data_IF_004489622261
#
_entry.id   IF_004489622261
#
_cell.length_a   1.000
_cell.length_b   1.000
_cell.length_c   1.000
_cell.angle_alpha   90.00
_cell.angle_beta   90.00
_cell.angle_gamma   90.00
#
_symmetry.space_group_name_H-M   'P 1'
#
loop_
_entity.id
_entity.type
_entity.pdbx_description
1 polymer ?
#
# COMPACT_ATOMS: atom_id res chain seq x y z
N UNK A 1 -7.33 -33.21 -3.42
CA UNK A 1 -6.91 -32.33 -4.45
C UNK A 1 -7.87 -31.00 -4.76
N UNK A 2 -7.81 -29.87 -3.60
CA UNK A 2 -8.48 -29.23 -3.38
C UNK A 2 -8.06 -27.80 -4.32
N UNK A 3 -9.40 -27.14 -4.90
CA UNK A 3 -9.14 -26.06 -5.55
C UNK A 3 -9.34 -24.91 -4.99
N UNK A 4 -8.36 -24.17 -5.23
CA UNK A 4 -8.04 -22.61 -4.54
C UNK A 4 -9.14 -21.63 -5.43
N UNK A 5 -9.53 -21.05 -5.66
CA UNK A 5 -10.75 -20.00 -6.25
C UNK A 5 -10.21 -18.87 -5.71
N UNK A 6 -9.12 -17.84 -6.28
CA UNK A 6 -8.68 -16.61 -5.72
C UNK A 6 -10.16 -15.65 -6.54
N UNK A 7 -10.94 -15.54 -5.82
CA UNK A 7 -12.13 -13.98 -5.97
C UNK A 7 -11.33 -12.80 -5.76
N UNK A 8 -10.27 -12.23 -7.11
CA UNK A 8 -10.21 -10.97 -7.09
C UNK A 8 -11.45 -9.71 -6.79
N UNK A 9 -11.68 -9.26 -5.52
CA UNK A 9 -12.83 -8.35 -5.13
C UNK A 9 -12.10 -6.88 -5.89
N UNK A 10 -12.40 -6.59 -7.54
CA UNK A 10 -12.14 -5.30 -8.08
C UNK A 10 -13.35 -4.15 -7.35
N UNK A 11 -12.70 -3.64 -6.57
CA UNK A 11 -13.58 -2.69 -5.74
C UNK A 11 -13.05 -1.35 -6.61
N UNK A 12 -13.52 -0.66 -7.91
CA UNK A 12 -13.34 0.81 -8.42
C UNK A 12 -14.56 0.88 -7.97
N UNK A 13 -14.66 2.64 -7.40
CA UNK A 13 -15.91 3.09 -7.50
C UNK A 13 -15.99 3.44 -8.87
N UNK A 14 -17.44 3.00 -9.51
CA UNK A 14 -17.57 3.14 -10.49
C UNK A 14 -17.99 5.31 -10.19
N UNK A 15 -17.26 6.12 -10.22
CA UNK A 15 -18.50 7.77 -10.45
C UNK A 15 -18.91 7.70 -11.41
N UNK A 16 -19.53 7.67 -11.63
CA UNK A 16 -20.82 8.09 -13.32
C UNK A 16 -19.99 9.62 -13.21
N UNK A 17 -19.37 9.39 -14.08
CA UNK A 17 -18.95 10.91 -14.82
C UNK A 17 -20.03 11.26 -15.69
N UNK A 18 -20.31 12.32 -14.99
CA UNK A 18 -21.78 12.96 -15.74
C UNK A 18 -21.03 14.00 -16.51
N UNK A 19 -21.54 13.18 -17.75
CA UNK A 19 -21.42 13.70 -19.56
C UNK A 19 -21.49 15.36 -19.59
N UNK A 20 -20.41 16.01 -19.62
CA UNK A 20 -20.34 17.23 -20.01
C UNK A 20 -21.44 17.66 -20.96
N UNK A 21 -22.18 18.74 -21.18
CA UNK A 21 -22.73 19.09 -22.37
C UNK A 21 -21.64 19.50 -23.38
N UNK A 22 -21.88 19.04 -24.48
CA UNK A 22 -21.36 19.64 -25.93
C UNK A 22 -21.49 20.27 -26.84
N UNK A 23 -20.92 21.33 -27.34
CA UNK A 23 -21.50 21.92 -28.23
C UNK A 23 -20.69 21.24 -29.61
N UNK A 24 -21.81 20.81 -30.69
CA UNK A 24 -21.06 20.30 -31.90
C UNK A 24 -20.99 21.12 -33.13
N UNK A 25 -20.04 21.41 -33.75
CA UNK A 25 -20.36 22.02 -35.29
C UNK A 25 -20.37 21.08 -36.32
N UNK A 26 -21.56 21.17 -36.79
CA UNK A 26 -21.60 20.25 -38.11
C UNK A 26 -21.06 21.35 -39.18
N UNK A 27 -20.93 20.31 -40.63
CA UNK A 27 -19.70 20.66 -41.27
C UNK A 27 -20.96 21.81 -42.31
N UNK A 28 -22.04 21.45 -42.61
CA UNK A 28 -23.43 21.84 -43.25
C UNK A 28 -23.85 23.28 -41.81
N UNK A 29 -23.11 23.62 -41.30
CA UNK A 29 -23.36 24.60 -40.13
C UNK A 29 -24.68 24.49 -39.16
N UNK A 30 -24.76 23.26 -38.93
CA UNK A 30 -25.59 23.37 -38.13
C UNK A 30 -24.97 23.19 -36.61
N UNK A 31 -25.81 23.55 -35.44
CA UNK A 31 -25.02 23.64 -34.13
C UNK A 31 -25.69 22.39 -33.24
N UNK A 32 -25.57 21.25 -32.72
CA UNK A 32 -26.05 20.43 -31.55
C UNK A 32 -25.41 20.62 -30.54
N UNK A 33 -26.46 20.55 -29.66
CA UNK A 33 -25.78 20.42 -27.69
C UNK A 33 -26.73 19.50 -27.17
N UNK A 34 -25.52 18.36 -26.76
CA UNK A 34 -26.00 17.38 -26.10
C UNK A 34 -25.04 16.69 -25.08
N UNK A 35 -24.99 15.16 -24.69
CA UNK A 35 -24.19 15.01 -23.75
C UNK A 35 -23.79 13.75 -24.71
N UNK A 36 -22.14 13.38 -24.93
CA UNK A 36 -21.72 12.58 -25.13
C UNK A 36 -21.64 11.15 -25.01
N UNK A 37 -22.60 10.16 -25.01
CA UNK A 37 -23.08 9.17 -24.97
C UNK A 37 -21.79 7.84 -25.25
N UNK A 38 -21.56 7.87 -26.24
CA UNK A 38 -20.61 6.84 -27.04
C UNK A 38 -19.86 7.26 -28.09
N UNK A 39 -18.40 6.75 -28.29
CA UNK A 39 -17.62 7.52 -29.15
C UNK A 39 -17.10 6.19 -29.91
N UNK A 40 -16.85 5.77 -31.43
CA UNK A 40 -15.99 5.32 -31.86
C UNK A 40 -15.23 5.71 -32.87
N UNK A 41 -14.22 4.81 -33.47
CA UNK A 41 -13.33 5.73 -34.74
C UNK A 41 -14.05 6.47 -35.43
N UNK A 42 -15.39 5.97 -35.86
CA UNK A 42 -15.91 6.53 -36.85
C UNK A 42 -17.61 7.52 -36.75
N UNK A 43 -18.31 6.99 -36.01
CA UNK A 43 -19.15 7.44 -35.38
C UNK A 43 -19.11 8.22 -33.87
N UNK A 44 -19.88 9.09 -33.51
CA UNK A 44 -20.85 9.74 -32.16
C UNK A 44 -21.81 9.21 -31.66
N UNK A 45 -22.30 9.01 -30.52
CA UNK A 45 -23.55 8.73 -30.33
C UNK A 45 -24.03 10.23 -29.16
N UNK A 46 -25.01 11.20 -29.38
CA UNK A 46 -25.29 12.07 -28.50
C UNK A 46 -26.60 12.19 -27.99
N UNK A 47 -26.74 12.55 -26.62
CA UNK A 47 -27.99 12.73 -26.03
C UNK A 47 -28.49 14.49 -26.15
N UNK A 48 -29.62 14.33 -27.59
CA UNK A 48 -29.64 16.01 -27.18
C UNK A 48 -30.42 16.41 -26.03
N UNK A 49 -30.15 17.95 -26.05
CA UNK A 49 -31.11 18.35 -24.63
C UNK A 49 -33.02 18.05 -24.73
N UNK A 50 -33.64 18.05 -26.24
CA UNK A 50 -34.77 17.11 -26.35
C UNK A 50 -34.86 15.55 -25.20
N UNK A 51 -33.76 14.91 -25.10
CA UNK A 51 -33.89 13.85 -24.81
C UNK A 51 -33.91 12.60 -25.85
N UNK A 52 -33.61 12.97 -27.30
CA UNK A 52 -33.52 12.41 -28.85
C UNK A 52 -31.97 11.61 -28.34
N UNK A 53 -31.45 10.57 -28.68
CA UNK A 53 -30.52 9.85 -28.86
C UNK A 53 -30.62 10.15 -30.84
N UNK A 54 -29.06 10.68 -31.24
CA UNK A 54 -28.46 10.93 -32.57
C UNK A 54 -27.27 10.26 -32.55
N UNK A 55 -27.18 9.54 -33.68
CA UNK A 55 -25.78 8.97 -34.22
C UNK A 55 -25.48 9.93 -35.39
N UNK A 56 -23.74 10.60 -34.83
CA UNK A 56 -23.39 11.24 -36.16
C UNK A 56 -22.09 10.46 -36.62
N UNK A 57 -21.99 10.83 -37.63
CA UNK A 57 -20.60 10.48 -38.12
C UNK A 57 -19.74 11.45 -38.48
N UNK A 58 -18.11 11.10 -37.83
CA UNK A 58 -17.25 12.07 -37.30
C UNK A 58 -16.80 13.04 -38.94
N UNK A 59 -17.05 12.63 -40.06
CA UNK A 59 -16.69 12.96 -41.13
C UNK A 59 -17.72 14.10 -41.29
N UNK A 60 -18.76 14.37 -40.82
CA UNK A 60 -20.01 15.34 -40.47
C UNK A 60 -19.98 16.58 -39.37
N UNK A 61 -18.67 16.45 -39.01
CA UNK A 61 -18.33 17.03 -37.53
C UNK A 61 -17.13 17.99 -37.88
N UNK A 62 -17.45 19.10 -37.91
CA UNK A 62 -16.13 20.33 -38.14
C UNK A 62 -15.31 20.45 -37.08
N UNK A 63 -16.39 20.74 -35.65
CA UNK A 63 -15.37 20.91 -34.15
C UNK A 63 -16.78 20.63 -33.26
N UNK A 64 -15.55 20.37 -32.28
CA UNK A 64 -16.55 19.73 -30.64
C UNK A 64 -16.21 20.93 -29.94
N UNK A 65 -16.55 21.49 -29.15
CA UNK A 65 -16.46 22.81 -27.61
C UNK A 65 -17.20 22.54 -26.96
N UNK A 66 -16.70 23.16 -25.79
CA UNK A 66 -16.91 22.51 -24.22
C UNK A 66 -17.37 24.17 -24.01
N UNK A 67 -17.92 25.25 -24.73
CA UNK A 67 -18.43 26.12 -24.26
C UNK A 67 -19.74 27.02 -24.77
N UNK A 68 -20.68 27.69 -24.30
CA UNK A 68 -21.94 27.66 -24.78
C UNK A 68 -21.19 28.28 -25.72
N UNK A 69 -22.49 28.13 -27.11
CA UNK A 69 -22.12 29.28 -28.62
C UNK A 69 -22.65 31.09 -27.79
N UNK A 70 -22.09 31.67 -28.43
CA UNK A 70 -22.56 32.96 -28.39
C UNK A 70 -23.66 33.34 -29.17
N UNK A 71 -24.95 34.40 -28.39
CA UNK A 71 -25.87 34.57 -29.58
C UNK A 71 -25.85 34.98 -31.22
N UNK A 72 -24.86 35.62 -31.25
CA UNK A 72 -24.10 35.76 -32.50
C UNK A 72 -24.15 34.41 -32.92
N UNK A 73 -23.60 33.43 -33.21
CA UNK A 73 -23.27 32.03 -33.94
C UNK A 73 -24.63 31.56 -34.06
N UNK A 74 -25.42 31.65 -33.08
CA UNK A 74 -27.16 30.92 -33.17
C UNK A 74 -27.88 31.52 -34.53
N UNK A 75 -27.85 32.68 -34.47
CA UNK A 75 -28.20 33.86 -35.54
C UNK A 75 -27.94 33.28 -36.70
N UNK A 76 -26.76 33.62 -37.01
CA UNK A 76 -25.99 33.47 -37.89
C UNK A 76 -26.12 31.71 -39.12
N UNK A 77 -26.37 30.94 -37.81
CA UNK A 77 -27.02 29.29 -38.71
C UNK A 77 -28.11 29.37 -38.72
N UNK A 78 -29.03 30.31 -38.04
CA UNK A 78 -30.41 30.28 -38.44
C UNK A 78 -30.90 30.62 -40.07
N UNK A 79 -29.56 31.98 -40.35
CA UNK A 79 -29.75 32.71 -41.60
C UNK A 79 -29.13 31.99 -42.66
N UNK A 80 -28.19 30.74 -42.48
CA UNK A 80 -27.39 29.96 -43.62
C UNK A 80 -28.60 28.94 -43.29
N UNK A 81 -29.43 28.58 -42.81
CA UNK A 81 -30.10 28.14 -42.96
C UNK A 81 -31.60 27.77 -43.83
N UNK A 82 -31.83 29.62 -43.77
CA UNK A 82 -32.70 30.14 -44.70
C UNK A 82 -32.39 29.96 -45.94
N UNK A 83 -31.25 30.47 -46.33
CA UNK A 83 -30.96 30.86 -47.45
C UNK A 83 -30.48 29.36 -48.24
N UNK A 84 -29.90 28.25 -47.49
CA UNK A 84 -30.21 26.85 -48.28
C UNK A 84 -31.47 26.30 -48.15
N UNK A 85 -32.68 26.47 -48.50
CA UNK A 85 -34.36 26.08 -48.50
C UNK A 85 -34.51 27.11 -49.72
N UNK A 86 -33.65 27.79 -50.39
CA UNK A 86 -34.33 28.48 -52.04
C UNK A 86 -33.37 27.86 -53.23
N UNK A 87 -32.55 27.06 -53.15
CA UNK A 87 -31.64 26.52 -54.30
C UNK A 87 -31.95 25.36 -54.58
N UNK A 88 -32.99 24.72 -54.57
CA UNK A 88 -33.01 22.85 -55.37
C UNK A 88 -33.11 23.44 -57.25
N UNK A 89 -31.88 22.51 -57.36
CA UNK A 89 -32.15 21.91 -59.23
C UNK A 89 -31.18 21.60 -59.48
N UNK A 90 -30.48 20.54 -60.25
CA UNK A 90 -29.87 19.77 -60.52
C UNK A 90 -28.86 19.53 -61.73
N UNK A 91 -27.77 19.33 -61.60
CA UNK A 91 -27.23 18.06 -62.79
C UNK A 91 -25.93 18.16 -64.14
N UNK A 92 -24.73 17.86 -64.20
CA UNK A 92 -23.97 17.36 -65.61
C UNK A 92 -22.65 17.27 -64.86
N UNK A 93 -22.34 15.93 -65.10
CA UNK A 93 -21.54 15.59 -65.69
C UNK A 93 -20.18 16.24 -66.36
N UNK A 94 -18.54 15.49 -66.22
CA UNK A 94 -17.57 15.09 -66.43
C UNK A 94 -16.90 15.80 -67.93
N UNK A 95 -16.02 15.67 -68.64
CA UNK A 95 -14.72 15.20 -68.24
C UNK A 95 -13.55 16.25 -68.53
N UNK A 96 -11.98 15.97 -68.14
CA UNK A 96 -10.78 15.94 -68.64
C UNK A 96 -10.28 17.04 -68.92
N UNK A 97 -8.98 17.38 -68.26
CA UNK A 97 -7.59 16.84 -68.90
C UNK A 97 -6.32 17.14 -67.68
N UNK A 98 -5.26 17.01 -68.05
CA UNK A 98 -4.06 16.16 -66.82
C UNK A 98 -2.81 17.17 -67.35
N UNK A 99 -2.70 17.88 -66.55
CA UNK A 99 -1.49 18.44 -66.39
C UNK A 99 -0.10 17.70 -65.73
N UNK A 100 0.21 17.47 -66.24
CA UNK A 100 2.04 16.97 -65.83
C UNK A 100 2.61 17.73 -64.82
N UNK A 101 2.83 17.36 -63.78
CA UNK A 101 4.44 17.95 -62.73
C UNK A 101 4.70 16.78 -62.22
N UNK A 102 5.87 16.68 -62.33
CA UNK A 102 6.99 15.47 -61.58
C UNK A 102 8.36 16.93 -60.94
N UNK A 103 8.70 16.73 -60.02
CA UNK A 103 8.23 16.15 -58.98
C UNK A 103 8.96 16.91 -57.84
N UNK A 104 8.05 17.61 -56.83
CA UNK A 104 8.08 18.18 -55.05
C UNK A 104 8.77 17.43 -54.58
N UNK A 105 10.09 16.78 -54.55
CA UNK A 105 10.83 16.24 -53.31
C UNK A 105 10.68 16.59 -52.07
N UNK A 106 9.41 16.66 -51.22
CA UNK A 106 9.18 16.71 -49.98
C UNK A 106 9.95 15.95 -49.45
N UNK A 107 10.92 17.32 -48.68
CA UNK A 107 11.79 16.89 -47.92
C UNK A 107 10.92 16.19 -46.61
N UNK A 108 11.62 15.03 -46.42
CA UNK A 108 10.89 14.16 -45.31
C UNK A 108 10.78 14.87 -44.23
N UNK A 109 9.84 14.67 -43.67
CA UNK A 109 9.06 15.33 -42.54
C UNK A 109 10.44 15.16 -41.41
N UNK A 110 11.01 16.07 -40.76
CA UNK A 110 12.29 15.36 -39.62
C UNK A 110 11.76 14.74 -39.38
N UNK A 111 11.88 13.84 -38.85
CA UNK A 111 11.80 12.57 -37.97
C UNK A 111 11.98 13.32 -36.63
N UNK A 112 11.04 13.33 -35.80
CA UNK A 112 10.57 13.76 -34.50
C UNK A 112 10.95 12.66 -34.09
N UNK A 113 12.56 12.15 -33.82
CA UNK A 113 13.14 11.20 -32.66
C UNK A 113 12.18 11.62 -32.09
N UNK A 114 11.35 10.61 -32.00
CA UNK A 114 9.86 9.76 -30.80
C UNK A 114 10.82 10.04 -29.79
N UNK A 115 10.46 10.87 -28.46
CA UNK A 115 11.43 10.16 -27.46
C UNK A 115 10.14 8.89 -26.78
N UNK A 116 9.58 8.51 -27.75
CA UNK A 116 9.26 6.86 -27.34
C UNK A 116 10.21 6.53 -27.23
N UNK A 117 11.34 6.51 -25.79
CA UNK A 117 12.18 5.50 -24.75
C UNK A 117 11.56 4.22 -25.44
N UNK A 118 12.04 3.55 -26.43
CA UNK A 118 12.15 2.06 -26.38
C UNK A 118 12.17 1.18 -25.22
N UNK A 119 10.99 0.92 -24.53
CA UNK A 119 11.30 0.35 -22.75
C UNK A 119 11.50 -0.93 -22.92
N UNK A 120 11.82 -1.59 -24.29
CA UNK A 120 12.74 -2.95 -23.99
C UNK A 120 13.96 -2.72 -24.45
N UNK A 121 14.61 -1.55 -24.66
CA UNK A 121 15.96 -1.33 -24.59
C UNK A 121 16.74 -0.47 -23.42
N UNK A 122 15.72 -0.01 -22.56
CA UNK A 122 16.46 0.71 -21.52
C UNK A 122 17.64 -0.13 -20.43
N UNK A 123 18.73 0.58 -20.13
CA UNK A 123 19.60 0.51 -19.35
C UNK A 123 19.18 1.49 -18.24
N UNK A 124 18.97 1.42 -17.22
CA UNK A 124 18.95 2.65 -16.15
C UNK A 124 19.46 2.23 -14.73
N UNK A 125 19.66 2.77 -14.23
CA UNK A 125 20.09 3.02 -12.62
C UNK A 125 19.30 4.00 -11.97
N UNK A 126 18.42 3.63 -11.31
CA UNK A 126 17.23 4.35 -10.20
C UNK A 126 17.65 4.32 -8.94
N UNK A 127 18.37 5.68 -8.16
CA UNK A 127 17.82 5.92 -6.29
C UNK A 127 16.78 6.36 -5.90
N UNK A 128 16.50 6.05 -4.97
CA UNK A 128 15.66 6.77 -4.18
C UNK A 128 15.73 7.03 -3.04
N UNK A 129 15.61 7.71 -2.44
CA UNK A 129 15.24 8.03 -0.87
C UNK A 129 13.77 8.93 -0.15
N UNK A 130 13.06 8.56 1.05
CA UNK A 130 12.28 9.30 1.31
C UNK A 130 12.69 9.30 2.57
N UNK A 131 11.65 10.55 3.31
CA UNK A 131 11.67 10.32 4.87
C UNK A 131 9.75 11.02 4.81
N UNK A 132 9.37 10.79 6.15
CA UNK A 132 8.02 11.03 6.33
C UNK A 132 7.55 10.41 7.94
N UNK A 133 6.33 10.23 8.18
CA UNK A 133 5.85 9.62 9.12
C UNK A 133 5.52 8.51 8.91
N UNK A 134 5.38 7.20 9.79
CA UNK A 134 4.86 6.10 10.03
C UNK A 134 4.41 5.81 11.52
N UNK A 135 4.34 4.48 11.73
CA UNK A 135 4.36 3.57 12.86
C UNK A 135 4.59 1.80 12.22
N UNK A 136 5.16 1.17 13.45
CA UNK A 136 4.98 -0.34 13.44
C UNK A 136 4.21 -0.22 15.04
N UNK A 137 2.73 -1.41 14.53
CA UNK A 137 2.42 -1.91 15.09
C UNK A 137 2.52 -3.40 14.97
N UNK A 138 3.59 -3.51 16.40
CA UNK A 138 3.54 -5.33 16.63
C UNK A 138 2.49 -5.84 17.40
N UNK A 139 2.14 -7.18 17.62
CA UNK A 139 1.04 -7.58 18.08
C UNK A 139 1.75 -8.84 19.24
N UNK A 140 3.18 -8.99 19.06
CA UNK A 140 3.99 -9.46 20.19
C UNK A 140 3.13 -9.60 21.99
N UNK A 141 2.75 -8.14 22.11
CA UNK A 141 2.31 -7.80 23.49
C UNK A 141 0.87 -8.22 23.58
N UNK A 142 0.11 -7.98 22.44
CA UNK A 142 -1.45 -8.24 22.68
C UNK A 142 -1.75 -9.90 22.49
N UNK A 143 -0.40 -10.38 21.69
CA UNK A 143 -0.32 -12.12 21.56
C UNK A 143 0.14 -12.36 23.21
N UNK A 144 0.88 -11.67 23.97
CA UNK A 144 1.24 -12.41 24.84
C UNK A 144 0.12 -12.70 26.57
N UNK A 145 -0.67 -11.53 25.66
CA UNK A 145 -1.89 -11.11 27.13
C UNK A 145 -2.74 -12.12 26.62
N UNK A 146 -3.48 -12.56 25.24
CA UNK A 146 -4.27 -13.11 24.71
C UNK A 146 -3.72 -14.47 25.24
N UNK A 147 -2.19 -15.08 25.04
CA UNK A 147 -2.08 -16.31 25.46
C UNK A 147 -2.17 -16.30 26.79
N UNK A 148 -1.93 -15.13 27.70
CA UNK A 148 -2.04 -15.62 28.94
C UNK A 148 -3.81 -15.58 29.66
N UNK A 149 -4.11 -14.89 28.98
CA UNK A 149 -5.65 -15.14 29.15
C UNK A 149 -6.33 -15.93 28.98
N UNK A 150 -6.04 -16.86 27.77
CA UNK A 150 -6.20 -18.35 27.31
C UNK A 150 -5.94 -19.67 28.13
N UNK A 151 -4.55 -19.33 29.17
CA UNK A 151 -3.70 -20.13 29.83
C UNK A 151 -4.78 -20.09 31.36
N UNK A 152 -5.00 -18.33 31.18
CA UNK A 152 -5.66 -18.23 32.77
C UNK A 152 -7.08 -19.15 32.86
N UNK A 153 -7.67 -19.00 31.76
CA UNK A 153 -9.42 -19.09 32.00
C UNK A 153 -9.14 -20.69 31.79
N UNK A 154 -8.12 -21.52 31.30
CA UNK A 154 -8.03 -23.39 30.87
C UNK A 154 -7.74 -23.63 32.51
N UNK A 155 -7.03 -22.75 33.74
CA UNK A 155 -6.53 -22.85 34.64
C UNK A 155 -7.35 -22.56 35.83
N UNK A 156 -8.56 -22.16 35.80
CA UNK A 156 -9.49 -21.59 36.83
C UNK A 156 -9.29 -20.21 36.92
N UNK A 157 -7.74 -19.01 36.29
CA UNK A 157 -7.75 -18.17 36.96
C UNK A 157 -8.47 -16.89 36.13
N UNK A 158 -8.57 -15.99 36.64
CA UNK A 158 -9.61 -14.68 36.30
C UNK A 158 -8.56 -14.03 34.86
N UNK A 159 -8.93 -13.60 33.82
CA UNK A 159 -7.96 -13.26 33.10
C UNK A 159 -7.87 -11.79 32.98
N UNK A 160 -7.01 -10.54 32.52
CA UNK A 160 -6.90 -9.42 32.25
C UNK A 160 -7.55 -8.95 30.85
N UNK A 161 -8.36 -7.78 30.92
CA UNK A 161 -9.18 -6.90 30.22
C UNK A 161 -7.90 -5.67 29.96
N UNK A 162 -7.86 -5.68 28.59
CA UNK A 162 -6.49 -5.09 27.84
C UNK A 162 -7.92 -4.19 26.85
N UNK A 163 -7.59 -2.69 26.91
CA UNK A 163 -7.51 -1.59 26.45
C UNK A 163 -7.18 -1.77 25.13
N UNK A 164 -7.84 -1.32 23.97
CA UNK A 164 -7.17 -0.50 22.76
C UNK A 164 -5.88 0.00 22.58
N UNK A 165 -5.17 -0.92 22.23
CA UNK A 165 -3.59 0.22 22.60
C UNK A 165 -3.56 1.41 21.46
N UNK A 166 -2.90 2.47 22.42
CA UNK A 166 -2.98 3.86 21.61
C UNK A 166 -1.61 3.93 20.55
N UNK A 167 -1.97 4.40 19.00
CA UNK A 167 -0.18 4.55 18.33
C UNK A 167 -0.30 6.33 18.04
N UNK A 168 1.01 6.24 18.28
CA UNK A 168 1.54 7.20 17.38
C UNK A 168 2.55 7.53 16.34
N UNK A 169 2.22 8.01 15.17
CA UNK A 169 3.63 8.05 14.40
C UNK A 169 4.80 8.82 14.67
N UNK A 170 5.85 8.28 14.41
CA UNK A 170 6.88 8.66 14.41
C UNK A 170 7.91 9.06 12.60
N UNK A 171 9.05 9.23 12.87
CA UNK A 171 9.87 9.50 11.71
C UNK A 171 10.18 8.44 11.16
N UNK A 172 10.06 8.23 9.93
CA UNK A 172 10.24 6.79 9.28
C UNK A 172 10.83 7.19 7.53
N UNK A 173 11.58 6.41 7.29
CA UNK A 173 12.26 6.34 5.94
C UNK A 173 12.22 5.43 5.32
N UNK A 174 12.82 5.28 3.97
CA UNK A 174 12.46 4.69 2.99
C UNK A 174 13.89 4.68 1.95
N UNK A 175 14.59 4.02 1.59
CA UNK A 175 15.99 4.03 0.98
C UNK A 175 15.87 2.42 -0.18
N UNK A 176 16.29 3.17 -1.46
CA UNK A 176 16.30 1.83 -2.27
C UNK A 176 16.83 2.05 -3.90
N UNK A 177 17.46 1.06 -4.26
CA UNK A 177 18.57 0.99 -6.22
C UNK A 177 17.88 0.48 -6.73
N UNK A 178 17.19 0.75 -8.01
CA UNK A 178 16.40 -0.28 -8.79
C UNK A 178 17.42 0.07 -10.23
N UNK A 179 17.89 -1.45 -11.00
CA UNK A 179 18.73 -1.55 -12.00
C UNK A 179 17.92 -2.25 -12.90
N UNK A 180 17.33 -1.61 -13.91
CA UNK A 180 16.77 -1.88 -15.35
C UNK A 180 17.54 -2.15 -16.18
N UNK A 181 17.75 -3.63 -16.84
CA UNK A 181 18.45 -3.64 -17.71
C UNK A 181 17.06 -4.75 -18.63
N UNK A 182 17.07 -3.95 -20.03
CA UNK A 182 15.85 -4.45 -20.78
C UNK A 182 14.40 -4.34 -20.63
N UNK A 183 14.05 -5.70 -20.49
CA UNK A 183 13.06 -6.01 -19.98
C UNK A 183 13.26 -6.59 -18.07
N UNK A 184 14.22 -7.23 -17.75
CA UNK A 184 14.32 -7.16 -16.42
C UNK A 184 15.30 -5.86 -15.56
N UNK A 185 14.51 -6.11 -14.22
CA UNK A 185 14.62 -5.10 -13.08
C UNK A 185 15.13 -6.03 -11.79
N UNK A 186 15.91 -5.38 -11.57
CA UNK A 186 17.14 -6.17 -10.28
C UNK A 186 16.96 -4.77 -9.23
N UNK A 187 16.00 -4.73 -7.84
CA UNK A 187 15.99 -3.72 -6.65
C UNK A 187 15.91 -4.02 -5.65
N UNK A 188 16.54 -3.03 -4.63
CA UNK A 188 17.52 -3.45 -3.23
C UNK A 188 16.58 -2.45 -2.75
N UNK A 189 15.54 -2.80 -1.96
CA UNK A 189 14.97 -1.36 -1.06
C UNK A 189 15.01 -1.62 0.38
N UNK A 190 15.40 -0.65 1.54
CA UNK A 190 15.35 -0.57 2.81
C UNK A 190 13.92 0.43 3.45
N UNK A 191 13.30 0.10 4.45
CA UNK A 191 12.21 0.95 5.02
C UNK A 191 12.78 0.54 6.83
N UNK A 192 12.14 1.91 7.47
CA UNK A 192 12.57 2.05 8.58
C UNK A 192 10.88 2.87 9.12
N UNK A 193 10.61 2.43 10.29
CA UNK A 193 9.19 2.87 10.74
C UNK A 193 9.58 2.54 11.86
N UNK A 194 8.80 3.45 12.69
CA UNK A 194 9.06 4.06 14.18
C UNK A 194 7.82 4.63 14.33
N UNK A 195 7.37 4.15 16.00
CA UNK A 195 6.25 4.75 16.63
C UNK A 195 6.16 4.66 17.81
N UNK A 196 5.05 5.05 18.73
CA UNK A 196 5.00 4.94 20.16
C UNK A 196 3.55 4.39 20.86
N UNK A 197 3.72 3.59 21.31
CA UNK A 197 2.55 2.44 21.90
C UNK A 197 2.48 3.25 23.17
N UNK A 198 1.23 2.92 23.48
CA UNK A 198 0.59 3.34 24.52
C UNK A 198 -0.37 2.17 25.23
N UNK A 199 -0.49 1.63 26.34
CA UNK A 199 -1.12 0.42 26.65
C UNK A 199 -1.37 0.67 27.99
N UNK A 200 -2.94 -0.29 28.40
CA UNK A 200 -3.23 -0.24 29.46
C UNK A 200 -4.19 -1.40 29.92
N UNK A 201 -3.67 -2.21 30.79
CA UNK A 201 -4.03 -3.09 31.20
C UNK A 201 -4.80 -3.28 32.77
N UNK A 202 -6.00 -3.70 32.65
CA UNK A 202 -6.92 -4.33 34.20
C UNK A 202 -6.80 -5.68 34.26
N UNK A 203 -5.67 -6.06 34.84
CA UNK A 203 -5.70 -7.49 35.86
C UNK A 203 -6.99 -7.15 36.62
N UNK A 204 -7.99 -8.59 36.89
CA UNK A 204 -8.54 -8.78 37.71
C UNK A 204 -8.68 -9.76 38.45
N UNK A 205 -7.75 -9.60 39.81
CA UNK A 205 -7.73 -10.66 40.80
C UNK A 205 -8.84 -11.13 41.32
N UNK A 206 -8.78 -11.83 42.54
CA UNK A 206 -9.66 -12.80 43.66
C UNK A 206 -10.45 -11.66 44.06
N UNK A 207 -11.83 -11.53 44.43
CA UNK A 207 -13.19 -10.86 44.54
C UNK A 207 -12.72 -9.24 44.38
N UNK A 208 -12.47 -8.26 45.58
CA UNK A 208 -12.09 -7.06 45.01
C UNK A 208 -10.89 -6.60 44.36
N UNK A 209 -9.78 -7.25 44.48
CA UNK A 209 -8.78 -6.84 43.99
C UNK A 209 -8.70 -6.84 42.47
N UNK A 210 -8.05 -5.79 42.25
CA UNK A 210 -7.59 -5.62 40.81
C UNK A 210 -6.10 -5.01 40.50
N UNK A 211 -5.60 -5.07 39.23
CA UNK A 211 -4.19 -4.45 38.82
C UNK A 211 -4.50 -3.49 37.71
N UNK A 212 -3.94 -2.57 37.58
CA UNK A 212 -3.59 -1.83 36.63
C UNK A 212 -2.31 -1.51 36.28
N UNK A 213 -1.87 -2.05 34.75
CA UNK A 213 -0.54 -1.98 34.24
C UNK A 213 -0.67 -1.12 33.00
N UNK A 214 0.28 -0.39 32.76
CA UNK A 214 0.09 0.73 31.51
C UNK A 214 1.66 1.00 31.65
N UNK A 215 1.84 1.66 30.07
CA UNK A 215 3.04 2.17 29.59
C UNK A 215 3.42 2.66 28.30
N UNK A 216 4.23 3.57 28.10
CA UNK A 216 4.05 4.06 27.04
C UNK A 216 5.86 3.90 26.29
N UNK A 217 5.83 3.17 25.20
CA UNK A 217 7.38 2.88 24.72
C UNK A 217 7.31 2.87 23.72
N UNK A 218 8.68 2.97 22.74
CA UNK A 218 8.91 3.48 21.69
C UNK A 218 9.05 1.90 20.32
N UNK A 219 8.72 1.73 19.68
CA UNK A 219 8.44 0.68 18.34
C UNK A 219 9.44 1.02 17.28
N UNK A 220 10.35 -0.03 16.85
CA UNK A 220 11.01 0.23 15.69
C UNK A 220 10.75 -1.00 14.49
N UNK A 221 10.81 -0.98 13.52
CA UNK A 221 10.70 -1.83 12.73
C UNK A 221 11.99 -1.42 11.40
N UNK A 222 12.71 -2.08 11.30
CA UNK A 222 13.17 -2.01 9.61
C UNK A 222 13.59 -3.14 9.12
N UNK A 223 13.32 -3.03 7.43
CA UNK A 223 12.87 -4.23 6.57
C UNK A 223 14.01 -3.76 5.40
N UNK A 224 14.70 -4.97 5.13
CA UNK A 224 15.67 -5.09 3.69
C UNK A 224 14.34 -6.36 2.47
N UNK A 225 14.48 -5.57 1.57
CA UNK A 225 14.01 -6.12 0.69
C UNK A 225 14.87 -6.41 -0.78
N UNK A 226 14.92 -7.41 -1.48
CA UNK A 226 15.65 -7.60 -2.78
C UNK A 226 14.88 -8.25 -3.52
N UNK A 227 14.34 -7.95 -5.14
CA UNK A 227 13.30 -8.66 -5.75
C UNK A 227 13.93 -8.21 -7.28
N UNK A 228 13.19 -9.49 -8.15
CA UNK A 228 13.62 -8.99 -9.14
C UNK A 228 12.38 -9.43 -9.93
N UNK A 229 12.34 -8.63 -11.18
CA UNK A 229 11.35 -8.01 -12.37
C UNK A 229 11.10 -8.00 -13.55
N UNK A 230 10.09 -9.12 -14.12
CA UNK A 230 9.91 -9.16 -15.46
C UNK A 230 8.85 -8.46 -16.26
N UNK A 231 9.31 -7.34 -16.87
CA UNK A 231 8.23 -6.65 -17.81
C UNK A 231 7.75 -7.24 -18.73
N UNK A 232 6.12 -8.13 -17.87
CA UNK A 232 5.44 -8.59 -19.19
C UNK A 232 4.65 -7.73 -19.89
N UNK A 233 4.69 -6.56 -19.58
CA UNK A 233 3.26 -5.79 -20.46
C UNK A 233 4.35 -4.43 -20.56
N UNK A 234 4.31 -3.43 -21.75
CA UNK A 234 4.30 -2.07 -21.97
C UNK A 234 4.11 -1.17 -22.49
N UNK A 235 3.44 -0.25 -22.51
CA UNK A 235 2.88 0.58 -23.53
C UNK A 235 3.60 2.21 -23.34
N UNK A 236 3.33 3.21 -23.84
CA UNK A 236 3.40 4.53 -23.68
C UNK A 236 3.02 5.02 -22.37
N UNK A 237 1.64 4.38 -21.58
CA UNK A 237 0.78 4.77 -20.46
C UNK A 237 1.18 3.98 -19.22
N UNK A 238 1.40 2.60 -19.68
CA UNK A 238 1.55 1.46 -18.63
C UNK A 238 2.22 0.26 -18.99
N UNK A 239 3.48 0.37 -17.58
CA UNK A 239 4.04 -1.09 -17.73
C UNK A 239 3.60 -1.78 -16.73
N UNK A 240 3.91 -3.30 -16.57
CA UNK A 240 3.35 -4.37 -15.77
C UNK A 240 4.72 -5.12 -15.24
N UNK A 241 5.05 -5.52 -14.49
CA UNK A 241 5.95 -6.33 -14.13
C UNK A 241 5.65 -7.49 -12.91
N UNK A 242 5.95 -8.46 -13.64
CA UNK A 242 5.65 -9.90 -12.30
C UNK A 242 7.13 -10.06 -11.57
N UNK A 243 6.98 -9.83 -10.46
CA UNK A 243 8.19 -9.90 -9.29
C UNK A 243 8.33 -11.40 -9.15
N UNK A 244 9.46 -11.53 -8.02
CA UNK A 244 10.19 -12.46 -7.13
C UNK A 244 11.37 -11.70 -6.33
N UNK A 245 11.23 -11.75 -5.01
CA UNK A 245 12.02 -11.33 -3.87
C UNK A 245 11.99 -12.36 -2.82
N UNK A 246 12.85 -11.78 -1.76
CA UNK A 246 13.01 -11.92 -0.71
C UNK A 246 13.51 -11.02 0.43
N UNK A 247 12.49 -10.69 1.71
CA UNK A 247 12.77 -9.86 2.78
C UNK A 247 12.92 -10.31 3.73
N UNK A 248 13.54 -9.38 4.46
CA UNK A 248 14.06 -9.57 6.19
C UNK A 248 13.07 -8.38 6.73
N UNK A 249 12.79 -8.64 8.11
CA UNK A 249 12.46 -7.83 8.92
C UNK A 249 12.70 -7.55 10.23
N UNK A 250 13.57 -6.58 10.92
CA UNK A 250 14.01 -6.80 12.02
C UNK A 250 12.86 -5.60 12.99
N UNK A 251 12.15 -6.33 14.16
CA UNK A 251 11.19 -5.39 15.14
C UNK A 251 12.06 -5.55 16.43
N UNK A 252 11.64 -4.00 16.92
CA UNK A 252 12.33 -3.99 18.33
C UNK A 252 12.10 -2.95 19.43
N UNK A 253 11.13 -4.00 20.40
CA UNK A 253 10.20 -2.43 21.46
C UNK A 253 11.44 -2.81 22.73
N UNK A 254 11.98 -1.26 23.28
CA UNK A 254 12.35 -1.25 24.58
C UNK A 254 11.44 -0.35 25.63
N UNK A 255 11.28 -1.14 25.87
CA UNK A 255 10.23 -0.09 27.70
C UNK A 255 10.76 -0.72 28.59
N UNK A 256 10.69 0.99 29.02
CA UNK A 256 11.48 1.32 30.66
C UNK A 256 10.58 1.63 31.02
N UNK A 257 9.19 2.19 30.98
CA UNK A 257 8.42 3.01 31.73
C UNK A 257 7.03 2.05 32.33
N UNK A 258 6.62 0.97 31.56
CA UNK A 258 5.53 0.26 32.35
C UNK A 258 5.79 0.00 33.76
N UNK A 259 4.21 0.82 34.08
CA UNK A 259 4.29 0.91 35.76
C UNK A 259 3.30 -0.76 35.95
N UNK A 260 2.91 -0.98 37.34
CA UNK A 260 1.79 -1.81 37.66
C UNK A 260 1.22 -1.31 38.88
N UNK A 261 -0.09 -1.17 39.16
CA UNK A 261 -0.26 -1.14 40.72
C UNK A 261 -1.15 -2.29 41.14
N UNK A 262 -1.76 -2.65 42.09
CA UNK A 262 -2.66 -3.40 42.65
C UNK A 262 -3.19 -3.03 43.90
N UNK A 263 -4.04 -3.23 43.81
CA UNK A 263 -5.32 -2.65 44.46
C UNK A 263 -6.01 -3.59 45.43
N UNK A 264 -5.90 -3.91 46.46
CA UNK A 264 -7.13 -4.49 47.66
C UNK A 264 -8.24 -3.74 48.01
N UNK A 265 -8.51 -4.46 48.94
CA UNK A 265 -9.94 -3.76 49.71
C UNK A 265 -9.40 -2.22 50.73
N UNK A 266 -7.95 -2.71 51.24
CA UNK A 266 -7.71 -1.41 52.07
C UNK A 266 -6.55 -0.72 51.44
N UNK A 267 -6.86 -0.55 49.75
CA UNK A 267 -6.21 0.73 49.24
C UNK A 267 -4.77 -0.35 48.23
N UNK A 268 -3.87 0.80 47.85
CA UNK A 268 -2.72 0.16 46.98
C UNK A 268 -2.13 -0.83 47.95
N UNK A 269 -2.28 -2.41 47.35
CA UNK A 269 -1.44 -3.29 47.94
C UNK A 269 0.13 -3.51 47.16
N UNK A 270 0.23 -3.22 46.31
CA UNK A 270 1.64 -3.28 45.11
C UNK A 270 1.56 -2.25 44.40
N UNK A 271 2.97 -1.77 44.00
CA UNK A 271 3.47 -0.79 43.13
C UNK A 271 4.55 -1.46 42.67
N UNK A 272 4.47 -1.49 41.49
CA UNK A 272 5.73 -2.35 40.50
C UNK A 272 5.65 -1.33 39.00
N UNK A 273 7.41 -1.63 38.51
CA UNK A 273 7.78 -1.18 37.21
C UNK A 273 8.29 -2.37 36.70
N UNK A 274 7.89 -2.41 35.07
CA UNK A 274 7.65 -3.57 33.89
C UNK A 274 9.10 -2.66 33.25
N UNK A 275 10.44 -3.46 33.01
CA UNK A 275 10.94 -3.04 31.70
C UNK A 275 11.45 -4.37 31.07
N UNK A 276 10.82 -3.98 29.59
CA UNK A 276 10.43 -5.48 28.81
C UNK A 276 11.60 -4.83 27.40
N UNK A 277 12.06 -6.03 26.56
CA UNK A 277 12.62 -6.02 25.62
C UNK A 277 12.41 -7.12 24.67
N UNK A 278 11.87 -6.73 23.49
CA UNK A 278 11.02 -7.08 22.81
C UNK A 278 12.07 -7.38 21.08
N UNK A 279 12.70 -8.43 20.99
CA UNK A 279 13.48 -8.36 19.50
C UNK A 279 12.52 -9.34 18.11
N UNK A 280 12.28 -9.18 17.73
CA UNK A 280 12.13 -10.25 16.29
C UNK A 280 12.53 -9.76 15.39
N UNK A 281 12.81 -11.35 14.18
CA UNK A 281 13.05 -11.18 12.96
C UNK A 281 12.30 -12.24 12.23
N UNK A 282 12.25 -11.38 11.39
CA UNK A 282 11.11 -12.71 9.73
C UNK A 282 11.67 -12.53 8.84
N UNK A 283 11.91 -13.40 7.99
CA UNK A 283 12.44 -13.47 6.84
C UNK A 283 12.06 -14.40 6.06
N UNK A 284 11.97 -14.03 4.19
CA UNK A 284 11.32 -15.21 3.36
C UNK A 284 11.05 -14.74 2.11
N UNK A 285 10.72 -15.69 1.52
CA UNK A 285 10.31 -15.19 -0.10
C UNK A 285 9.13 -14.50 -0.08
N UNK A 286 9.09 -13.92 -1.60
CA UNK A 286 8.02 -12.61 -1.78
C UNK A 286 7.72 -13.13 -3.38
N UNK A 287 6.35 -12.86 -3.34
CA UNK A 287 6.10 -12.83 -5.24
C UNK A 287 5.07 -11.69 -5.34
N UNK A 288 5.17 -10.96 -6.31
CA UNK A 288 3.84 -10.19 -6.47
C UNK A 288 3.73 -9.30 -8.02
N UNK A 289 3.23 -8.01 -7.95
CA UNK A 289 3.54 -7.49 -9.39
C UNK A 289 3.71 -5.78 -9.01
N UNK A 290 4.72 -4.99 -10.06
CA UNK A 290 4.81 -3.99 -10.08
C UNK A 290 4.34 -3.45 -11.28
N UNK A 291 2.81 -2.14 -10.97
CA UNK A 291 2.74 -1.04 -12.19
C UNK A 291 3.09 0.08 -12.15
N UNK A 292 3.09 0.71 -13.32
CA UNK A 292 3.93 2.24 -12.95
C UNK A 292 2.73 2.55 -14.53
N UNK A 293 1.62 3.40 -13.92
CA UNK A 293 0.95 4.27 -14.57
C UNK A 293 1.12 6.04 -15.17
N UNK A 294 1.36 6.45 -16.66
CA UNK A 294 2.16 7.10 -17.10
C UNK A 294 0.93 8.72 -17.47
N UNK A 295 0.94 9.55 -16.79
CA UNK A 295 -0.15 10.76 -16.97
C UNK A 295 0.64 11.58 -17.72
N UNK A 296 0.53 11.59 -19.20
CA UNK A 296 1.27 12.86 -19.91
C UNK A 296 2.99 12.50 -19.51
N UNK A 297 3.29 13.33 -19.93
CA UNK A 297 5.50 13.66 -19.82
C UNK A 297 5.91 13.27 -18.38
N UNK A 298 4.96 13.79 -17.54
CA UNK A 298 6.09 14.38 -16.05
C UNK A 298 5.23 13.82 -14.83
N UNK A 299 4.09 12.96 -14.88
CA UNK A 299 3.53 12.04 -14.04
C UNK A 299 3.57 10.77 -14.17
N UNK A 300 3.79 10.37 -12.98
CA UNK A 300 4.02 8.46 -13.22
C UNK A 300 3.26 8.13 -11.25
N UNK A 301 2.31 6.92 -11.73
CA UNK A 301 1.74 6.58 -10.36
C UNK A 301 2.38 4.80 -10.40
N UNK A 302 3.46 4.80 -9.59
CA UNK A 302 4.00 3.59 -9.24
C UNK A 302 3.05 2.73 -7.95
N UNK A 303 2.76 1.35 -8.44
CA UNK A 303 2.40 0.73 -7.65
C UNK A 303 2.61 -0.46 -7.85
N UNK A 304 2.94 -1.43 -6.34
CA UNK A 304 3.59 -2.18 -5.86
C UNK A 304 3.08 -3.12 -4.86
N UNK A 305 2.79 -4.48 -5.01
CA UNK A 305 1.57 -5.42 -4.56
C UNK A 305 2.71 -6.66 -4.46
N UNK A 306 3.00 -7.33 -3.38
CA UNK A 306 3.82 -8.36 -2.96
C UNK A 306 2.74 -9.43 -1.93
N UNK A 307 2.39 -10.45 -2.08
CA UNK A 307 2.52 -11.55 -0.71
C UNK A 307 3.72 -12.12 -0.43
N UNK A 308 3.92 -12.07 0.84
CA UNK A 308 4.60 -12.45 1.60
C UNK A 308 4.84 -14.37 2.37
N UNK A 309 5.49 -14.73 2.18
CA UNK A 309 5.55 -16.01 3.54
C UNK A 309 6.95 -15.79 4.15
N UNK A 310 6.67 -15.83 5.21
CA UNK A 310 7.92 -15.14 6.32
C UNK A 310 8.11 -16.47 7.26
N UNK A 311 9.08 -16.53 7.95
CA UNK A 311 9.55 -17.29 8.90
C UNK A 311 10.86 -16.60 9.67
N UNK A 312 10.62 -16.80 11.20
CA UNK A 312 11.74 -16.32 12.07
C UNK A 312 10.82 -16.20 13.59
N UNK A 313 11.76 -15.58 14.54
CA UNK A 313 11.83 -15.70 15.92
C UNK A 313 11.43 -14.18 16.94
N UNK A 314 10.81 -14.17 17.21
CA UNK A 314 10.79 -13.46 18.06
C UNK A 314 11.39 -13.85 20.13
N UNK A 315 12.37 -12.52 20.71
CA UNK A 315 12.10 -12.98 22.01
C UNK A 315 12.08 -11.64 22.73
N UNK A 316 11.41 -12.32 23.66
CA UNK A 316 10.46 -11.15 24.52
C UNK A 316 11.85 -11.25 26.38
N UNK A 317 12.18 -10.50 27.29
CA UNK A 317 12.42 -10.47 27.92
C UNK A 317 11.77 -9.43 28.71
N UNK A 318 11.38 -9.83 30.08
CA UNK A 318 11.11 -9.31 30.58
C UNK A 318 11.37 -8.74 32.70
N UNK A 319 12.05 -7.48 32.76
CA UNK A 319 12.26 -7.97 34.03
C UNK A 319 11.52 -6.95 34.88
N UNK A 320 11.17 -7.46 36.31
CA UNK A 320 10.02 -6.64 37.01
C UNK A 320 10.75 -6.33 38.16
N UNK A 321 10.40 -5.30 38.76
CA UNK A 321 10.21 -4.59 39.77
C UNK A 321 9.19 -4.03 40.78
N UNK A 322 9.10 -5.44 42.03
CA UNK A 322 7.45 -5.32 42.58
C UNK A 322 8.11 -4.75 44.11
N UNK A 323 7.06 -3.83 44.83
CA UNK A 323 7.27 -3.41 46.03
C UNK A 323 5.79 -3.63 46.56
N UNK A 324 5.60 -4.62 47.59
CA UNK A 324 4.53 -4.99 48.54
C UNK A 324 4.82 -3.43 49.67
N UNK A 325 3.41 -3.16 49.93
CA UNK A 325 3.18 -2.39 51.66
C UNK A 325 4.03 -3.30 52.92
N UNK A 326 4.38 -3.94 52.71
CA UNK A 326 5.01 -4.10 53.78
C UNK A 326 6.35 -5.54 53.77
N UNK A 327 7.10 -5.80 52.84
CA UNK A 327 8.09 -6.43 52.54
C UNK A 327 9.39 -5.32 51.35
N UNK A 328 10.91 -6.11 51.37
CA UNK A 328 11.58 -5.74 50.27
C UNK A 328 11.24 -6.31 48.94
N UNK A 329 11.50 -5.06 48.40
CA UNK A 329 11.39 -5.32 46.58
C UNK A 329 11.78 -7.04 46.16
N UNK A 330 10.78 -7.31 45.03
CA UNK A 330 10.46 -8.39 44.90
C UNK A 330 11.03 -8.20 43.61
N UNK A 331 12.05 -8.69 43.13
CA UNK A 331 12.85 -8.91 41.42
C UNK A 331 12.07 -10.55 40.89
N UNK A 332 11.82 -10.06 39.96
CA UNK A 332 11.18 -11.38 39.05
C UNK A 332 12.13 -10.85 37.27
N UNK A 333 12.60 -12.44 36.42
CA UNK A 333 12.78 -11.82 35.31
C UNK A 333 12.07 -13.38 34.17
N UNK A 334 11.60 -12.72 33.13
CA UNK A 334 10.40 -13.51 32.12
C UNK A 334 10.86 -13.46 30.98
N UNK A 335 11.49 -14.55 30.72
CA UNK A 335 11.76 -14.54 29.42
C UNK A 335 11.27 -15.84 28.38
N UNK A 336 10.94 -15.46 27.02
CA UNK A 336 9.81 -16.09 25.88
C UNK A 336 10.81 -16.25 24.81
N UNK A 337 10.21 -16.94 24.24
CA UNK A 337 11.12 -17.39 22.35
C UNK A 337 10.22 -17.77 21.94
N UNK A 338 9.69 -17.27 20.79
CA UNK A 338 8.09 -17.50 19.99
C UNK A 338 8.93 -18.07 18.47
N UNK A 339 8.90 -19.19 18.08
CA UNK A 339 8.70 -19.39 16.56
C UNK A 339 7.61 -18.81 15.56
N UNK A 340 8.08 -18.21 14.57
CA UNK A 340 6.63 -17.66 13.61
C UNK A 340 6.65 -18.02 12.62
N UNK A 341 5.54 -18.51 11.87
CA UNK A 341 5.56 -18.33 10.41
C UNK A 341 4.85 -16.81 9.74
N UNK A 342 4.75 -16.63 9.12
CA UNK A 342 3.47 -15.33 8.81
C UNK A 342 3.06 -15.21 7.32
N UNK A 343 2.14 -14.65 7.10
CA UNK A 343 1.82 -14.70 5.55
C UNK A 343 1.37 -13.36 5.65
N UNK A 344 1.97 -12.79 4.45
CA UNK A 344 1.47 -11.13 4.49
C UNK A 344 1.14 -10.43 2.91
N UNK A 345 1.40 -9.00 3.31
CA UNK A 345 0.89 -8.40 1.86
C UNK A 345 1.43 -7.42 2.11
N UNK A 346 2.22 -6.88 1.03
CA UNK A 346 3.17 -5.57 0.83
C UNK A 346 2.39 -4.53 -0.09
N UNK A 347 2.55 -3.48 0.26
CA UNK A 347 1.55 -2.66 -0.60
C UNK A 347 2.43 -1.15 -0.35
N UNK A 348 3.02 -0.98 -1.99
CA UNK A 348 3.51 0.36 -1.73
C UNK A 348 3.12 1.45 -3.11
N UNK A 349 2.66 2.38 -2.67
CA UNK A 349 2.32 3.84 -3.50
C UNK A 349 3.21 4.66 -3.95
N UNK A 350 3.19 5.52 -5.23
CA UNK A 350 4.85 6.24 -5.12
C UNK A 350 3.88 6.86 -6.35
N UNK A 351 2.89 8.32 -5.82
CA UNK A 351 2.79 9.34 -7.25
C UNK A 351 4.27 10.10 -7.15
N UNK A 352 4.75 10.10 -8.50
CA UNK A 352 6.45 10.46 -8.70
C UNK A 352 5.97 11.78 -10.01
N UNK A 353 6.74 12.50 -9.81
CA UNK A 353 6.73 13.68 -10.59
C UNK A 353 7.88 14.42 -11.26
N UNK A 354 8.09 14.28 -12.51
CA UNK A 354 9.37 14.03 -12.79
C UNK A 354 9.85 16.17 -13.13
N UNK A 355 10.64 16.33 -12.87
CA UNK A 355 11.71 17.56 -12.32
C UNK A 355 12.15 17.98 -13.60
N UNK A 356 12.69 16.50 -13.96
CA UNK A 356 14.18 16.45 -15.14
C UNK A 356 13.84 15.16 -15.65
N UNK A 357 14.18 14.83 -16.42
CA UNK A 357 14.73 13.42 -16.95
C UNK A 357 15.61 12.87 -16.45
N UNK A 358 16.09 12.93 -15.08
CA UNK A 358 17.13 12.94 -14.16
C UNK A 358 16.75 12.74 -12.85
N UNK A 359 15.75 14.18 -12.56
CA UNK A 359 15.53 14.06 -11.01
C UNK A 359 14.11 14.16 -11.17
N UNK A 360 13.56 13.67 -10.15
CA UNK A 360 11.48 13.01 -9.97
C UNK A 360 11.72 13.28 -8.40
N UNK A 361 10.51 14.24 -7.86
CA UNK A 361 10.25 13.81 -6.42
C UNK A 361 9.26 13.13 -6.20
N UNK A 362 8.69 12.69 -4.93
CA UNK A 362 7.40 11.52 -5.14
C UNK A 362 7.13 11.84 -3.79
N UNK A 363 5.29 11.19 -3.22
CA UNK A 363 4.88 11.05 -2.42
C UNK A 363 4.16 9.81 -2.81
N UNK A 364 4.27 9.38 -1.30
CA UNK A 364 4.13 7.39 -1.45
C UNK A 364 3.67 7.43 0.03
N UNK A 365 3.03 5.33 0.20
CA UNK A 365 2.36 5.65 0.91
C UNK A 365 3.03 3.84 1.06
N UNK A 366 3.94 3.38 2.06
CA UNK A 366 4.20 1.90 2.07
C UNK A 366 3.58 1.71 3.43
N UNK A 367 3.04 0.31 2.79
CA UNK A 367 2.14 -0.95 3.77
C UNK A 367 2.81 -1.55 3.80
N UNK A 368 2.92 -2.61 5.30
CA UNK A 368 3.41 -4.10 5.46
C UNK A 368 2.26 -4.26 6.29
N UNK A 369 1.45 -5.28 6.01
CA UNK A 369 0.76 -6.15 7.01
C UNK A 369 0.89 -7.75 7.17
N UNK A 370 0.85 -8.28 8.14
CA UNK A 370 0.94 -9.49 8.25
C UNK A 370 0.61 -10.66 9.34
N UNK A 371 -0.12 -11.40 9.07
CA UNK A 371 -0.36 -12.72 10.03
C UNK A 371 0.17 -13.76 10.43
N UNK A 372 0.39 -14.15 11.62
CA UNK A 372 1.60 -14.57 12.00
C UNK A 372 0.57 -16.27 12.84
N UNK A 373 1.20 -17.32 12.59
CA UNK A 373 0.99 -18.35 13.01
C UNK A 373 1.85 -19.04 13.95
N UNK A 374 1.95 -19.72 15.28
CA UNK A 374 2.69 -19.86 16.08
C UNK A 374 3.42 -21.11 15.54
N UNK A 375 5.18 -21.10 15.11
CA UNK A 375 5.03 -22.71 15.25
C UNK A 375 5.66 -23.22 15.93
N UNK A 376 6.33 -22.85 17.13
CA UNK A 376 7.40 -23.06 18.00
C UNK A 376 6.78 -22.48 19.36
N UNK A 377 6.65 -22.85 20.23
CA UNK A 377 6.68 -21.72 21.78
C UNK A 377 7.39 -22.01 22.74
N UNK A 378 8.16 -21.21 23.64
CA UNK A 378 9.02 -21.53 24.39
C UNK A 378 8.51 -20.51 26.03
N UNK A 379 8.31 -20.95 27.39
CA UNK A 379 8.50 -19.98 28.56
C UNK A 379 9.59 -20.29 29.18
N UNK A 380 10.59 -19.39 29.64
CA UNK A 380 11.15 -19.74 30.93
C UNK A 380 11.07 -18.79 32.11
N UNK A 381 10.43 -19.16 33.11
CA UNK A 381 10.05 -17.88 34.33
C UNK A 381 11.11 -18.20 35.49
N UNK A 382 12.24 -17.22 35.62
CA UNK A 382 12.83 -17.43 36.85
C UNK A 382 12.67 -15.98 37.99
N UNK A 383 11.92 -16.71 38.71
CA UNK A 383 11.74 -15.98 40.35
C UNK A 383 13.24 -15.79 41.55
N UNK A 384 13.13 -14.81 42.19
CA UNK A 384 14.34 -14.95 42.89
C UNK A 384 13.52 -15.93 44.03
N UNK A 385 12.69 -16.71 44.50
CA UNK A 385 12.09 -17.45 45.05
C UNK A 385 11.93 -18.93 44.42
N UNK A 386 12.47 -19.52 45.00
CA UNK A 386 12.03 -21.24 44.75
C UNK A 386 10.80 -21.38 44.18
N UNK A 387 10.85 -21.23 42.76
CA UNK A 387 9.43 -22.13 42.47
C UNK A 387 9.22 -23.54 42.99
N UNK A 388 8.44 -23.85 43.00
CA UNK A 388 7.85 -25.64 43.56
C UNK A 388 8.23 -26.50 42.51
N UNK A 389 9.19 -27.56 42.73
CA UNK A 389 10.07 -28.43 41.35
C UNK A 389 8.72 -28.77 40.88
N UNK A 390 8.85 -28.62 39.08
CA UNK A 390 7.73 -28.58 38.54
C UNK A 390 8.34 -30.37 38.23
N UNK A 391 6.95 -31.25 38.33
CA UNK A 391 7.57 -32.82 38.18
C UNK A 391 7.83 -33.05 36.37
N UNK A 392 9.04 -33.70 36.72
CA UNK A 392 9.24 -33.63 34.76
C UNK A 392 8.75 -34.00 33.78
N UNK A 393 7.59 -34.76 33.86
CA UNK A 393 6.65 -35.23 32.84
C UNK A 393 5.38 -34.79 32.76
N UNK A 394 5.47 -33.51 33.99
CA UNK A 394 4.51 -32.59 33.97
C UNK A 394 4.41 -31.03 33.44
N UNK A 395 5.80 -31.18 33.36
CA UNK A 395 6.42 -29.94 32.27
C UNK A 395 6.35 -30.04 31.54
N UNK A 396 6.56 -31.30 30.58
CA UNK A 396 6.72 -31.47 29.22
C UNK A 396 5.45 -31.41 29.02
N UNK A 397 3.93 -32.37 29.11
CA UNK A 397 2.65 -31.75 29.14
C UNK A 397 2.05 -30.94 29.55
N UNK A 398 2.62 -29.70 30.17
CA UNK A 398 2.37 -27.90 30.36
C UNK A 398 2.46 -27.64 29.13
N UNK A 399 4.01 -27.93 28.71
CA UNK A 399 4.56 -27.06 27.64
C UNK A 399 3.84 -27.99 26.50
N UNK A 400 3.45 -28.81 26.25
CA UNK A 400 3.00 -29.66 24.58
C UNK A 400 1.59 -28.60 25.16
N UNK A 401 0.59 -28.72 25.80
CA UNK A 401 -0.74 -27.58 26.04
C UNK A 401 -0.77 -26.46 25.67
N UNK A 402 0.47 -25.78 26.34
CA UNK A 402 0.48 -24.08 26.43
C UNK A 402 1.18 -24.03 24.63
N UNK A 403 1.38 -24.50 24.10
CA UNK A 403 2.13 -25.13 22.42
C UNK A 403 0.98 -24.95 21.98
N UNK A 404 -0.14 -25.80 22.20
CA UNK A 404 -1.27 -25.97 21.99
C UNK A 404 -2.65 -24.55 21.46
N UNK A 405 -2.50 -24.45 22.60
CA UNK A 405 -3.34 -23.23 23.48
C UNK A 405 -3.09 -22.14 22.77
N UNK A 406 -1.46 -21.49 22.45
CA UNK A 406 -1.16 -20.50 21.92
C UNK A 406 -0.86 -20.74 20.30
N UNK A 407 -1.09 -21.77 19.82
CA UNK A 407 -1.54 -21.88 18.48
C UNK A 407 -2.49 -21.40 18.23
N UNK A 408 -4.15 -21.60 19.10
CA UNK A 408 -5.13 -20.82 18.82
C UNK A 408 -5.51 -19.16 19.13
N UNK A 409 -4.42 -18.52 19.10
CA UNK A 409 -4.29 -17.15 18.99
C UNK A 409 -3.75 -16.64 17.96
N UNK A 410 -4.68 -15.56 17.12
CA UNK A 410 -4.51 -14.94 15.79
C UNK A 410 -3.49 -13.92 16.13
N UNK A 411 -2.25 -13.21 15.69
CA UNK A 411 -1.60 -12.36 15.64
C UNK A 411 -1.25 -11.53 14.28
N UNK A 412 -1.23 -10.24 14.17
CA UNK A 412 -1.45 -9.63 13.38
C UNK A 412 -0.65 -8.44 13.33
N UNK A 413 0.86 -8.00 12.89
CA UNK A 413 1.49 -7.00 12.91
C UNK A 413 1.29 -5.66 11.33
N UNK A 414 1.24 -4.43 11.59
CA UNK A 414 0.91 -4.03 10.50
C UNK A 414 2.06 -2.67 11.09
N UNK A 415 2.86 -2.42 9.51
CA UNK A 415 3.41 -1.10 9.26
C UNK A 415 3.36 -0.43 8.47
N UNK A 416 3.17 0.64 8.70
CA UNK A 416 2.31 2.09 7.73
C UNK A 416 3.31 3.21 7.53
N UNK A 417 3.60 3.79 6.53
CA UNK A 417 4.24 5.39 6.31
C UNK A 417 3.63 5.80 5.15
N UNK A 418 3.92 7.08 5.32
CA UNK A 418 3.75 8.26 4.49
C UNK A 418 5.19 8.73 4.16
N UNK A 419 5.54 9.16 2.96
CA UNK A 419 6.96 9.14 2.74
C UNK A 419 6.59 10.70 1.81
N UNK A 420 7.79 11.22 1.86
CA UNK A 420 7.73 12.18 0.68
C UNK A 420 9.56 12.10 0.36
N UNK A 421 10.20 12.22 -0.92
CA UNK A 421 11.46 11.71 -1.21
C UNK A 421 11.82 12.21 -2.62
N UNK A 422 12.49 11.89 -3.51
CA UNK A 422 13.80 11.77 -4.50
C UNK A 422 13.90 10.84 -4.69
N UNK A 423 13.97 10.51 -6.35
CA UNK A 423 14.33 10.05 -7.41
C UNK A 423 15.38 10.31 -7.96
N UNK A 424 16.40 9.50 -8.18
CA UNK A 424 17.56 9.97 -9.31
C UNK A 424 17.85 8.50 -10.42
N UNK A 425 17.62 9.49 -11.72
CA UNK A 425 17.86 7.91 -12.61
C UNK A 425 19.02 7.97 -13.92
N UNK A 426 19.49 7.89 -13.69
CA UNK A 426 20.60 7.42 -14.33
C UNK A 426 20.61 6.44 -15.94
N UNK A 427 20.52 6.96 -16.97
CA UNK A 427 20.28 6.37 -18.32
C UNK A 427 21.59 5.76 -18.73
N UNK A 428 22.22 4.64 -18.78
CA UNK A 428 23.29 4.00 -19.08
C UNK A 428 23.85 3.73 -20.40
N UNK A 429 22.51 3.87 -21.65
CA UNK A 429 22.53 3.93 -22.74
C UNK A 429 22.59 4.77 -24.00
N UNK A 430 22.75 6.04 -22.96
CA UNK A 430 22.86 7.57 -23.87
C UNK A 430 24.27 8.17 -23.60
N UNK A 431 25.21 7.38 -23.25
CA UNK A 431 26.77 7.68 -22.77
C UNK A 431 28.06 8.10 -23.82
N UNK A 432 27.35 8.16 -25.03
CA UNK A 432 28.27 8.29 -26.50
C UNK A 432 28.01 9.25 -27.11
#
# INVERSE_FOLDING_TARGET
MNRFFITFIIIFPLTDIFGEEQTIYLMNGQILRGEVIKQTGTSMQIKTTDGKVRQLNKAEIQRVTYKEPSAKELKESEERLKQQAQNDNPTKTVPEKPAEIIPEKKPDPPKKSDPSFSHTKRHDIEFFAGIGYGFYKPNSENFLIEAQNRLSILFGTNPSISKKPSYHTDLSDQLGINYTFKRFSGSLSGNNFRGTTTTSYLGLNSGTEFSTIGGTYPEKQSSLRADVSYLAFSNDRFDLKATLGYSEFWGSTDDKSTSVKAFSSSGLSLYGQYSFTISERLRGPSAGIKATIRLGERIENRIEIHSLELKGTQDLTTHAKIFSDSASPIYGEFSQAIGWKAYGVYFDYKFVYKLTPIFSVWLGASIYNWQYSVHHYSLEQKYAFEAPASIPNAALLEDLLQEQIVKGAASVSKSEAILFGFIFRFDLANQN
#
